data_IF_330278602403
#
_entry.id   IF_330278602403
#
_cell.length_a   1.000
_cell.length_b   1.000
_cell.length_c   1.000
_cell.angle_alpha   90.00
_cell.angle_beta   90.00
_cell.angle_gamma   90.00
#
_symmetry.space_group_name_H-M   'P 1'
#
loop_
_entity.id
_entity.type
_entity.pdbx_description
1 polymer ?
#
# COMPACT_ATOMS: atom_id res chain seq x y z
N UNK A 1 3.27 -18.13 -5.03
CA UNK A 1 2.56 -17.44 -6.60
C UNK A 1 3.86 -16.42 -7.65
N UNK A 2 4.70 -17.05 -7.88
CA UNK A 2 6.22 -16.59 -8.50
C UNK A 2 5.41 -16.05 -10.29
N UNK A 3 6.32 -15.24 -10.94
CA UNK A 3 5.95 -14.95 -12.30
C UNK A 3 6.53 -16.57 -13.06
N UNK A 4 6.09 -17.24 -13.74
CA UNK A 4 6.87 -17.92 -14.51
C UNK A 4 7.66 -17.63 -15.69
N UNK A 5 8.27 -18.17 -16.42
CA UNK A 5 9.05 -17.46 -17.47
C UNK A 5 7.88 -18.30 -19.12
N UNK A 6 7.04 -18.89 -18.76
CA UNK A 6 6.14 -19.12 -19.51
C UNK A 6 4.85 -17.70 -19.43
N UNK A 7 4.53 -17.46 -17.80
CA UNK A 7 3.97 -16.03 -17.96
C UNK A 7 4.51 -15.12 -18.49
N UNK A 8 5.68 -14.89 -18.13
CA UNK A 8 6.55 -13.47 -18.51
C UNK A 8 6.40 -13.62 -20.11
N UNK A 9 6.66 -14.84 -20.87
CA UNK A 9 6.86 -14.98 -22.38
C UNK A 9 5.59 -14.11 -23.10
N UNK A 10 4.37 -14.77 -22.48
CA UNK A 10 3.13 -14.95 -22.63
C UNK A 10 3.09 -12.84 -22.55
N UNK A 11 3.24 -12.67 -21.48
CA UNK A 11 2.86 -10.89 -21.18
C UNK A 11 3.74 -10.15 -21.80
N UNK A 12 5.17 -10.70 -22.41
CA UNK A 12 5.88 -9.44 -23.51
C UNK A 12 4.99 -9.69 -24.60
N UNK A 13 4.45 -10.96 -25.21
CA UNK A 13 3.62 -11.15 -26.29
C UNK A 13 2.61 -10.77 -26.58
N UNK A 14 1.45 -10.55 -25.50
CA UNK A 14 0.42 -9.44 -25.32
C UNK A 14 0.50 -8.34 -25.39
N UNK A 15 1.46 -7.89 -24.63
CA UNK A 15 2.24 -6.61 -24.40
C UNK A 15 2.61 -6.05 -26.01
N UNK A 16 3.30 -6.66 -26.96
CA UNK A 16 3.28 -6.25 -28.25
C UNK A 16 2.61 -6.19 -28.79
N UNK A 17 1.58 -6.92 -28.32
CA UNK A 17 0.19 -6.83 -30.06
C UNK A 17 -0.35 -5.80 -29.08
N UNK A 18 -0.18 -4.84 -28.36
CA UNK A 18 -0.50 -3.76 -27.92
C UNK A 18 -2.12 -4.40 -26.67
N UNK A 19 -2.19 -4.71 -26.28
CA UNK A 19 -3.51 -5.50 -25.29
C UNK A 19 -2.84 -4.66 -23.75
N UNK A 20 -3.74 -3.96 -23.44
CA UNK A 20 -4.00 -3.13 -21.87
C UNK A 20 -3.20 -4.34 -20.43
N UNK A 21 -2.88 -3.36 -19.81
CA UNK A 21 -2.13 -4.49 -18.04
C UNK A 21 -3.75 -4.97 -17.63
N UNK A 22 -4.93 -4.26 -17.71
CA UNK A 22 -6.06 -5.29 -17.39
C UNK A 22 -6.47 -6.04 -17.91
N UNK A 23 -6.28 -6.39 -19.38
CA UNK A 23 -6.70 -7.21 -20.26
C UNK A 23 -6.08 -8.19 -20.45
N UNK A 24 -4.64 -8.13 -19.81
CA UNK A 24 -3.63 -9.48 -19.84
C UNK A 24 -3.93 -9.58 -18.22
N UNK A 25 -4.02 -8.92 -17.23
CA UNK A 25 -4.06 -9.19 -16.48
C UNK A 25 -5.58 -10.10 -16.03
N UNK A 26 -6.33 -10.34 -17.12
CA UNK A 26 -7.77 -11.20 -16.90
C UNK A 26 -7.33 -12.37 -17.65
N UNK A 27 -6.62 -12.51 -18.53
CA UNK A 27 -5.94 -13.41 -19.43
C UNK A 27 -4.97 -14.14 -18.54
N UNK A 28 -4.29 -14.09 -17.80
CA UNK A 28 -2.92 -14.53 -16.60
C UNK A 28 -3.78 -14.79 -15.36
N UNK A 29 -4.59 -14.04 -15.03
CA UNK A 29 -5.40 -14.49 -13.56
C UNK A 29 -4.89 -13.54 -12.25
N UNK A 30 -4.11 -12.52 -12.43
CA UNK A 30 -3.17 -12.15 -11.84
C UNK A 30 -4.10 -10.15 -11.60
N UNK A 31 -3.75 -9.48 -10.75
CA UNK A 31 -3.93 -8.23 -10.53
C UNK A 31 -3.47 -7.32 -11.40
N UNK A 32 -3.86 -6.42 -11.94
CA UNK A 32 -3.50 -5.35 -12.85
C UNK A 32 -2.32 -4.92 -12.43
N UNK A 33 -2.47 -4.17 -10.83
CA UNK A 33 -1.09 -3.67 -10.68
C UNK A 33 0.34 -4.85 -10.63
N UNK A 34 0.13 -6.43 -10.77
CA UNK A 34 0.72 -7.29 -10.80
C UNK A 34 1.43 -7.07 -11.97
N UNK A 35 1.31 -6.99 -12.99
CA UNK A 35 1.34 -7.08 -14.63
C UNK A 35 1.65 -5.47 -14.90
N UNK A 36 1.56 -4.46 -14.33
CA UNK A 36 2.02 -3.21 -14.14
C UNK A 36 3.49 -3.34 -13.63
N UNK A 37 3.68 -3.85 -12.38
CA UNK A 37 4.55 -3.89 -11.54
C UNK A 37 5.98 -5.19 -12.58
N UNK A 38 5.44 -6.05 -13.37
CA UNK A 38 6.21 -6.73 -14.16
C UNK A 38 6.47 -6.34 -15.47
N UNK A 39 6.06 -5.38 -16.05
CA UNK A 39 6.10 -4.73 -17.14
C UNK A 39 7.34 -3.59 -16.64
N UNK A 40 7.25 -3.35 -15.53
CA UNK A 40 8.04 -2.21 -14.96
C UNK A 40 9.35 -2.91 -14.87
N UNK A 41 9.50 -4.08 -14.49
CA UNK A 41 10.65 -5.19 -14.39
C UNK A 41 11.04 -5.40 -15.50
N UNK A 42 10.71 -5.48 -16.32
CA UNK A 42 10.95 -6.28 -17.57
C UNK A 42 11.39 -4.74 -18.65
N UNK A 43 11.36 -3.80 -18.38
CA UNK A 43 11.98 -2.42 -19.00
C UNK A 43 10.53 -1.68 -19.81
N UNK A 44 9.43 -2.54 -20.51
CA UNK A 44 8.49 -2.46 -21.32
C UNK A 44 7.45 -1.30 -20.90
N UNK A 45 7.86 0.02 -20.86
CA UNK A 45 7.33 1.17 -20.96
C UNK A 45 6.33 1.07 -22.45
N UNK A 46 4.96 1.76 -21.85
CA UNK A 46 4.19 2.55 -23.28
C UNK A 46 4.55 3.89 -22.81
N UNK A 47 4.57 4.75 -23.76
CA UNK A 47 4.84 6.07 -23.74
C UNK A 47 3.50 6.36 -22.83
N UNK A 48 3.49 7.57 -21.93
CA UNK A 48 2.22 7.43 -20.90
C UNK A 48 1.50 8.83 -21.67
N UNK A 49 0.34 8.38 -22.23
CA UNK A 49 -0.47 9.56 -22.55
C UNK A 49 -0.38 11.13 -21.78
N UNK A 50 -0.09 11.97 -22.40
CA UNK A 50 -0.01 12.80 -21.29
C UNK A 50 -1.53 13.24 -20.46
N UNK A 51 -1.63 13.42 -19.26
CA UNK A 51 -2.74 13.14 -18.78
C UNK A 51 -3.58 14.77 -19.55
N UNK A 52 -4.89 14.26 -20.20
CA UNK A 52 -5.62 15.07 -20.83
C UNK A 52 -6.27 15.80 -20.43
N UNK A 53 -6.54 17.02 -19.81
CA UNK A 53 -7.25 17.82 -19.14
C UNK A 53 -6.39 18.10 -17.92
N UNK A 54 -6.06 19.15 -17.04
CA UNK A 54 -5.77 19.43 -15.53
C UNK A 54 -7.34 19.69 -15.13
N UNK A 55 -8.36 18.83 -15.19
CA UNK A 55 -9.49 19.62 -14.24
C UNK A 55 -9.41 20.00 -13.45
N UNK A 56 -9.60 21.42 -13.61
CA UNK A 56 -9.83 22.40 -12.24
C UNK A 56 -11.42 21.73 -11.10
N UNK A 57 -10.02 21.00 -10.20
CA UNK A 57 -11.34 20.51 -8.71
C UNK A 57 -11.62 21.17 -8.75
N UNK A 58 -12.78 22.02 -8.30
CA UNK A 58 -13.10 22.92 -7.69
C UNK A 58 -13.46 22.29 -6.19
N UNK A 59 -12.80 23.06 -5.11
CA UNK A 59 -13.41 22.36 -3.68
C UNK A 59 -14.53 22.36 -3.70
N UNK A 60 -15.25 20.81 -2.84
CA UNK A 60 -16.59 20.75 -2.74
C UNK A 60 -16.93 22.20 -2.08
N UNK A 61 -18.16 22.65 -2.38
CA UNK A 61 -18.85 23.76 -1.23
C UNK A 61 -18.42 23.24 -0.16
N UNK A 62 -17.98 23.88 1.08
CA UNK A 62 -18.22 23.36 2.28
C UNK A 62 -19.27 23.77 2.86
N UNK A 63 -20.00 22.29 2.99
CA UNK A 63 -21.64 22.86 3.92
C UNK A 63 -21.13 23.48 5.28
N UNK A 64 -21.50 24.17 5.13
CA UNK A 64 -22.08 24.87 6.66
C UNK A 64 -23.09 24.39 7.44
N UNK A 65 -22.42 23.60 8.81
CA UNK A 65 -23.22 22.71 9.49
C UNK A 65 -24.31 24.32 9.81
N UNK A 66 -25.25 23.75 9.42
CA UNK A 66 -26.38 24.27 9.89
C UNK A 66 -26.98 23.51 11.32
N UNK A 67 -26.76 24.49 12.80
CA UNK A 67 -27.52 24.05 13.77
C UNK A 67 -28.61 23.95 14.07
N UNK A 68 -28.74 22.54 13.96
CA UNK A 68 -30.08 21.70 14.70
C UNK A 68 -30.03 20.55 15.56
N UNK A 69 -30.32 20.66 16.18
CA UNK A 69 -30.27 20.58 17.46
C UNK A 69 -30.79 18.82 17.34
N UNK A 70 -30.04 18.02 17.62
CA UNK A 70 -30.43 16.79 17.41
C UNK A 70 -29.42 15.78 18.58
N UNK A 71 -30.00 15.65 19.96
CA UNK A 71 -29.41 15.18 21.27
C UNK A 71 -29.40 13.42 21.05
N UNK A 72 -27.96 12.84 20.57
CA UNK A 72 -27.48 11.93 20.41
C UNK A 72 -26.21 11.57 21.25
N UNK A 73 -26.00 10.69 21.73
CA UNK A 73 -24.60 10.79 22.88
C UNK A 73 -24.07 9.55 21.57
N UNK A 74 -23.45 10.09 20.47
CA UNK A 74 -22.76 9.50 19.29
C UNK A 74 -21.73 9.06 19.85
N UNK A 75 -21.41 7.74 20.29
CA UNK A 75 -20.35 6.95 20.64
C UNK A 75 -19.10 8.21 20.74
N UNK A 76 -19.15 8.41 22.13
CA UNK A 76 -17.55 8.57 22.55
C UNK A 76 -16.58 8.02 21.40
N UNK A 77 -16.01 8.74 20.56
CA UNK A 77 -14.66 8.69 19.87
C UNK A 77 -14.04 7.13 21.06
N UNK A 78 -14.05 5.97 20.54
CA UNK A 78 -13.26 5.10 20.85
C UNK A 78 -12.21 6.29 20.03
N UNK A 79 -11.14 6.81 20.72
CA UNK A 79 -9.80 7.07 20.91
C UNK A 79 -9.30 5.94 21.18
N UNK A 80 -8.59 5.21 19.83
CA UNK A 80 -8.23 3.92 20.13
C UNK A 80 -7.22 4.42 21.48
N UNK A 81 -7.04 3.77 22.56
CA UNK A 81 -6.61 3.41 23.43
C UNK A 81 -5.63 2.85 22.05
N UNK A 82 -4.34 3.24 21.71
CA UNK A 82 -3.47 2.77 22.29
C UNK A 82 -2.76 3.11 23.36
N UNK A 83 -3.23 2.24 24.64
CA UNK A 83 -2.85 0.95 24.63
C UNK A 83 -1.41 1.18 24.07
N UNK A 84 -0.78 2.08 24.74
CA UNK A 84 0.66 2.11 25.06
C UNK A 84 1.42 1.30 24.26
N UNK A 85 1.65 1.56 22.87
CA UNK A 85 3.00 1.52 22.41
C UNK A 85 3.77 2.20 22.67
N UNK A 86 4.43 1.49 23.67
CA UNK A 86 5.78 2.42 24.26
C UNK A 86 6.56 2.08 23.15
N UNK A 87 6.96 3.31 22.28
CA UNK A 87 8.05 3.68 21.47
C UNK A 87 8.87 2.21 21.74
N UNK A 88 9.18 1.67 20.28
CA UNK A 88 10.47 1.16 20.52
C UNK A 88 11.69 2.10 20.94
N UNK A 89 11.96 1.62 22.29
CA UNK A 89 12.99 2.41 22.97
C UNK A 89 14.17 1.72 22.02
N UNK A 90 14.95 2.62 21.53
CA UNK A 90 15.78 2.14 20.84
C UNK A 90 17.09 2.03 21.95
N UNK A 91 17.26 0.55 21.86
CA UNK A 91 18.37 0.66 22.81
C UNK A 91 19.98 1.03 22.26
N UNK A 92 20.77 1.20 22.91
CA UNK A 92 22.04 1.02 22.21
C UNK A 92 22.63 -0.52 22.18
N UNK A 93 23.34 -0.20 21.43
CA UNK A 93 23.96 -1.79 21.30
C UNK A 93 25.02 -2.36 22.32
N UNK A 94 25.02 -1.94 23.49
CA UNK A 94 25.68 -2.04 24.73
C UNK A 94 24.89 -2.62 25.60
N UNK A 95 23.41 -1.98 25.54
CA UNK A 95 22.03 -1.66 26.46
C UNK A 95 21.65 -3.22 26.25
N UNK A 96 21.62 -3.40 24.31
CA UNK A 96 20.92 -4.89 23.83
C UNK A 96 21.84 -6.11 24.87
N UNK A 97 23.34 -6.04 24.78
CA UNK A 97 24.18 -7.19 25.15
C UNK A 97 24.15 -7.19 26.32
N UNK A 98 23.61 -6.09 27.59
CA UNK A 98 23.46 -6.55 28.70
C UNK A 98 22.32 -6.97 29.26
N UNK A 99 21.52 -6.32 28.35
CA UNK A 99 19.72 -7.30 28.39
C UNK A 99 19.87 -9.10 28.29
N UNK A 100 20.78 -9.37 27.19
CA UNK A 100 21.46 -10.43 27.03
C UNK A 100 21.98 -11.41 27.97
N UNK A 101 22.73 -10.69 28.86
CA UNK A 101 24.02 -11.40 29.62
C UNK A 101 22.90 -11.31 31.03
N UNK A 102 22.07 -10.87 31.58
CA UNK A 102 21.49 -10.47 32.29
C UNK A 102 20.18 -11.95 32.21
N UNK A 103 19.98 -12.10 31.03
CA UNK A 103 18.92 -13.15 30.74
C UNK A 103 19.45 -14.44 30.88
N UNK A 104 20.75 -14.74 30.34
CA UNK A 104 21.84 -15.98 30.63
C UNK A 104 21.54 -16.49 31.99
N UNK A 105 22.22 -15.38 33.02
CA UNK A 105 22.28 -15.50 34.40
C UNK A 105 21.17 -16.19 35.35
N UNK A 106 19.76 -15.31 34.79
CA UNK A 106 18.81 -15.61 35.64
C UNK A 106 17.99 -17.46 35.39
N UNK A 107 18.58 -17.74 34.51
CA UNK A 107 18.39 -19.04 33.41
C UNK A 107 18.97 -20.46 34.43
N UNK A 108 19.74 -20.00 35.65
CA UNK A 108 20.45 -21.39 35.98
C UNK A 108 20.16 -21.13 37.54
#
# INVERSE_FOLDING_TARGET
MGWDAKDIGLLIRLWSSGQSAAEIARRLGCSRNAVCGMLTRQGLKRGHKPPTARPKIRPPPKLRPTSAACARPVAKKVSRNAAESQQPKQFSKQQLYEMLAEAVKNTG
#
